data_IF_134403317573
#
_entry.id   IF_134403317573
#
_cell.length_a   1.000
_cell.length_b   1.000
_cell.length_c   1.000
_cell.angle_alpha   90.00
_cell.angle_beta   90.00
_cell.angle_gamma   90.00
#
_symmetry.space_group_name_H-M   'P 1'
#
loop_
_entity.id
_entity.type
_entity.pdbx_description
1 polymer ?
#
# COMPACT_ATOMS: atom_id res chain seq x y z
N UNK A 1 -30.04 -40.10 -4.95
CA UNK A 1 -29.49 -38.33 -4.44
C UNK A 1 -27.97 -37.63 -5.56
N UNK A 2 -28.72 -37.02 -6.23
CA UNK A 2 -27.76 -36.51 -7.50
C UNK A 2 -26.54 -35.71 -6.53
N UNK A 3 -25.44 -35.93 -6.85
CA UNK A 3 -23.99 -35.43 -6.09
C UNK A 3 -24.24 -33.80 -6.64
N UNK A 4 -24.08 -32.79 -6.13
CA UNK A 4 -23.78 -31.49 -6.58
C UNK A 4 -22.85 -31.46 -7.07
N UNK A 5 -22.66 -30.69 -8.53
CA UNK A 5 -21.94 -30.57 -9.19
C UNK A 5 -21.10 -29.44 -9.09
N UNK A 6 -19.58 -30.06 -9.00
CA UNK A 6 -18.55 -29.73 -8.60
C UNK A 6 -18.42 -28.53 -9.83
N UNK A 7 -18.83 -27.30 -9.54
CA UNK A 7 -18.54 -26.12 -10.21
C UNK A 7 -16.75 -26.20 -9.99
N UNK A 8 -16.66 -25.78 -11.54
CA UNK A 8 -14.79 -25.76 -11.76
C UNK A 8 -14.35 -24.11 -11.55
N UNK A 9 -13.86 -24.49 -10.39
CA UNK A 9 -13.13 -23.06 -9.35
C UNK A 9 -11.90 -23.09 -10.54
N UNK A 10 -11.57 -21.86 -10.44
CA UNK A 10 -10.51 -21.01 -11.28
C UNK A 10 -8.97 -21.82 -10.31
N UNK A 11 -8.04 -22.70 -11.07
CA UNK A 11 -7.34 -22.87 -10.74
C UNK A 11 -6.11 -22.01 -10.28
N UNK A 12 -4.97 -22.03 -9.42
CA UNK A 12 -3.99 -20.95 -9.09
C UNK A 12 -2.90 -20.51 -10.10
N UNK A 13 -3.27 -18.92 -9.79
CA UNK A 13 -2.39 -18.28 -10.80
C UNK A 13 -1.05 -18.72 -11.10
N UNK A 14 -0.42 -18.59 -12.20
CA UNK A 14 1.09 -19.47 -12.19
C UNK A 14 2.05 -18.93 -13.04
N UNK A 15 1.62 -17.21 -13.07
CA UNK A 15 2.20 -16.00 -13.59
C UNK A 15 2.89 -16.41 -15.52
N UNK A 16 2.87 -17.53 -15.83
CA UNK A 16 2.91 -18.34 -17.24
C UNK A 16 2.25 -17.71 -18.44
N UNK A 17 0.87 -16.32 -17.90
CA UNK A 17 0.02 -15.75 -18.78
C UNK A 17 0.61 -14.29 -19.31
N UNK A 18 1.73 -13.74 -17.98
CA UNK A 18 1.98 -12.54 -18.00
C UNK A 18 3.10 -12.28 -19.18
N UNK A 19 4.25 -13.13 -19.35
CA UNK A 19 5.16 -13.36 -20.01
C UNK A 19 4.78 -13.71 -21.89
N UNK A 20 4.22 -14.28 -21.33
CA UNK A 20 3.36 -14.28 -23.20
C UNK A 20 2.74 -12.46 -23.63
N UNK A 21 1.78 -11.66 -22.75
CA UNK A 21 1.22 -10.77 -23.01
C UNK A 21 2.23 -9.92 -23.21
N UNK A 22 3.35 -9.39 -22.90
CA UNK A 22 4.79 -9.54 -23.06
C UNK A 22 5.56 -9.14 -23.90
N UNK A 23 5.49 -10.26 -24.30
CA UNK A 23 5.86 -10.84 -25.71
C UNK A 23 4.82 -10.21 -26.76
N UNK A 24 3.76 -10.85 -26.80
CA UNK A 24 2.33 -9.93 -27.69
C UNK A 24 2.61 -8.48 -27.64
N UNK A 25 3.03 -7.89 -26.42
CA UNK A 25 2.97 -6.93 -26.53
C UNK A 25 4.64 -6.03 -27.54
N UNK A 26 5.38 -6.60 -28.42
CA UNK A 26 6.31 -6.37 -28.84
C UNK A 26 7.40 -6.37 -27.43
N UNK A 27 7.60 -7.18 -26.67
CA UNK A 27 8.16 -7.05 -25.54
C UNK A 27 8.12 -5.52 -24.35
N UNK A 28 7.48 -4.76 -24.75
CA UNK A 28 7.11 -3.59 -24.34
C UNK A 28 6.51 -3.62 -22.92
N UNK A 29 6.74 -3.45 -21.85
CA UNK A 29 6.45 -3.50 -20.32
C UNK A 29 4.72 -3.38 -20.65
N UNK A 30 3.65 -3.70 -19.58
CA UNK A 30 2.66 -3.62 -19.88
C UNK A 30 1.98 -2.01 -19.34
N UNK A 31 1.23 -1.06 -19.96
CA UNK A 31 0.64 -0.08 -19.02
C UNK A 31 -0.29 0.00 -17.86
N UNK A 32 0.07 0.43 -17.17
CA UNK A 32 -1.17 0.86 -16.05
C UNK A 32 -1.09 1.85 -15.56
N UNK A 33 -1.89 2.76 -14.81
CA UNK A 33 -2.12 4.09 -14.60
C UNK A 33 -2.37 3.80 -13.25
N UNK A 34 -1.89 4.64 -12.40
CA UNK A 34 -2.36 4.98 -10.66
C UNK A 34 -2.38 5.85 -10.92
N UNK A 35 -3.13 6.84 -10.28
CA UNK A 35 -3.21 8.10 -10.26
C UNK A 35 -3.14 8.58 -8.67
N UNK A 36 -2.78 10.03 -8.77
CA UNK A 36 -2.12 10.26 -7.23
C UNK A 36 -3.65 10.25 -6.60
N UNK A 37 -5.05 10.72 -7.15
CA UNK A 37 -6.20 11.15 -5.69
C UNK A 37 -6.68 9.94 -5.38
N UNK A 38 -6.69 8.65 -6.52
CA UNK A 38 -7.23 7.20 -5.91
C UNK A 38 -6.31 6.65 -5.29
N UNK A 39 -5.01 6.23 -5.86
CA UNK A 39 -4.00 5.05 -5.14
C UNK A 39 -4.04 3.84 -5.53
N UNK A 40 -5.99 3.72 -7.34
CA UNK A 40 -5.68 2.78 -7.24
C UNK A 40 -5.82 2.16 -8.83
N UNK A 41 -4.69 1.22 -9.00
CA UNK A 41 -4.54 0.66 -10.48
C UNK A 41 -5.67 0.54 -11.35
N UNK A 42 -5.73 1.17 -12.26
CA UNK A 42 -6.74 1.06 -13.10
C UNK A 42 -5.83 0.68 -14.73
N UNK A 43 -6.85 0.58 -16.11
CA UNK A 43 -6.30 -0.14 -17.17
C UNK A 43 -6.60 -1.68 -17.70
N UNK A 44 -6.32 -1.92 -19.14
CA UNK A 44 -6.73 -3.21 -19.09
C UNK A 44 -5.87 -4.67 -18.70
N UNK A 45 -4.61 -3.82 -17.81
CA UNK A 45 -3.76 -4.59 -17.30
C UNK A 45 -3.69 -5.01 -15.78
N UNK A 46 -4.81 -4.03 -15.12
CA UNK A 46 -4.66 -4.04 -13.53
C UNK A 46 -4.79 -5.35 -13.00
N UNK A 47 -5.67 -6.66 -13.34
CA UNK A 47 -5.58 -7.64 -13.09
C UNK A 47 -4.34 -8.54 -13.17
N UNK A 48 -3.69 -8.54 -14.35
CA UNK A 48 -2.08 -9.13 -14.17
C UNK A 48 -1.61 -8.46 -12.87
N UNK A 49 -1.26 -7.31 -13.13
CA UNK A 49 -0.57 -6.53 -12.05
C UNK A 49 -1.31 -7.07 -10.48
N UNK A 50 -2.39 -7.10 -10.11
CA UNK A 50 -2.59 -7.96 -9.02
C UNK A 50 -2.00 -9.08 -8.87
N UNK A 51 -2.28 -10.14 -9.94
CA UNK A 51 -2.07 -11.27 -9.26
C UNK A 51 -0.18 -11.90 -9.45
N UNK A 52 0.79 -10.41 -10.28
CA UNK A 52 1.54 -10.75 -9.80
C UNK A 52 1.94 -10.40 -8.18
N UNK A 53 1.55 -8.92 -7.52
CA UNK A 53 1.42 -8.32 -6.72
C UNK A 53 1.24 -10.26 -5.51
N UNK A 54 0.45 -10.49 -6.03
CA UNK A 54 -0.27 -11.66 -5.29
C UNK A 54 0.74 -13.28 -5.30
N UNK A 55 1.10 -13.43 -6.30
CA UNK A 55 2.58 -14.16 -6.39
C UNK A 55 3.47 -13.59 -5.87
N UNK A 56 4.39 -13.06 -5.87
CA UNK A 56 5.13 -12.03 -5.22
C UNK A 56 4.97 -12.33 -3.65
N UNK A 57 4.18 -11.53 -2.90
CA UNK A 57 4.04 -11.86 -1.65
C UNK A 57 3.73 -13.58 -1.43
N UNK A 58 3.39 -14.33 -1.75
CA UNK A 58 3.38 -15.82 -1.50
C UNK A 58 4.61 -16.33 -1.65
N UNK A 59 5.37 -16.09 -2.67
CA UNK A 59 6.75 -16.57 -2.52
C UNK A 59 8.09 -15.69 -1.95
N UNK A 60 7.89 -14.39 -1.30
CA UNK A 60 8.64 -13.82 -1.12
C UNK A 60 8.63 -12.94 0.46
N UNK A 61 7.37 -12.85 0.90
CA UNK A 61 6.49 -12.71 1.71
C UNK A 61 7.32 -13.12 3.00
N UNK A 62 8.04 -12.87 3.83
CA UNK A 62 8.92 -13.33 5.42
C UNK A 62 7.50 -13.63 6.11
N UNK A 63 6.93 -15.04 6.09
CA UNK A 63 5.41 -15.39 7.19
C UNK A 63 5.41 -15.38 8.56
N UNK A 64 6.57 -15.13 8.87
CA UNK A 64 6.63 -14.95 10.39
C UNK A 64 6.96 -13.74 10.90
N UNK A 65 6.59 -12.99 10.27
CA UNK A 65 6.44 -10.75 10.09
C UNK A 65 4.46 -11.00 11.02
N UNK A 66 4.95 -10.42 11.97
CA UNK A 66 3.67 -10.55 12.76
C UNK A 66 2.52 -9.41 12.14
N UNK A 67 3.03 -8.24 12.00
CA UNK A 67 1.97 -7.28 10.96
C UNK A 67 3.14 -6.49 10.38
N UNK A 68 2.35 -5.83 8.86
CA UNK A 68 2.84 -5.49 8.18
C UNK A 68 3.22 -3.79 8.08
N UNK A 69 3.24 -3.24 9.16
CA UNK A 69 4.24 -2.73 9.46
C UNK A 69 5.51 -2.92 10.62
N UNK A 70 6.07 -3.89 10.44
CA UNK A 70 7.03 -4.65 11.19
C UNK A 70 7.91 -5.29 9.67
N UNK A 71 7.68 -5.17 8.84
CA UNK A 71 8.17 -5.73 7.59
C UNK A 71 9.69 -5.09 7.49
N UNK A 72 10.85 -5.29 7.17
CA UNK A 72 11.78 -4.85 7.10
C UNK A 72 11.61 -3.92 5.99
N UNK A 73 12.08 -2.85 5.45
CA UNK A 73 12.40 -1.75 3.97
C UNK A 73 12.60 -2.45 2.92
N UNK A 74 13.70 -3.54 3.06
CA UNK A 74 14.97 -4.29 2.25
C UNK A 74 13.66 -5.14 1.28
N UNK A 75 12.65 -6.06 2.69
CA UNK A 75 11.94 -6.82 1.94
C UNK A 75 10.86 -5.99 0.86
N UNK A 76 10.10 -5.06 1.49
CA UNK A 76 9.24 -4.57 0.53
C UNK A 76 9.47 -3.93 -0.56
N UNK A 77 10.76 -3.95 -0.87
CA UNK A 77 11.49 -2.85 -1.74
C UNK A 77 12.08 -4.35 -2.66
N UNK A 78 12.57 -5.29 -2.19
CA UNK A 78 12.82 -6.44 -2.92
C UNK A 78 11.40 -7.03 -3.70
N UNK A 79 10.43 -6.87 -2.85
CA UNK A 79 9.20 -7.52 -3.59
C UNK A 79 8.34 -6.36 -4.09
N UNK A 80 8.70 -5.32 -4.04
CA UNK A 80 8.52 -4.03 -5.59
C UNK A 80 9.06 -4.25 -6.45
N UNK A 81 10.81 -4.68 -6.53
CA UNK A 81 11.50 -4.78 -7.36
C UNK A 81 10.96 -6.24 -8.32
N UNK A 82 10.83 -7.17 -7.80
CA UNK A 82 9.57 -8.43 -8.22
C UNK A 82 9.06 -8.28 -8.93
N UNK A 83 8.09 -7.00 -8.64
CA UNK A 83 6.87 -6.99 -9.28
C UNK A 83 7.20 -5.91 -10.14
N UNK A 84 7.98 -5.24 -10.25
CA UNK A 84 8.49 -4.33 -11.57
C UNK A 84 9.36 -5.07 -12.48
N UNK A 85 10.29 -5.57 -12.23
CA UNK A 85 11.34 -6.74 -13.38
C UNK A 85 11.24 -8.28 -13.20
N UNK A 86 11.85 -8.12 -14.18
CA UNK A 86 12.14 -9.59 -14.55
C UNK A 86 13.24 -10.57 -13.88
N UNK A 87 13.14 -11.94 -12.93
CA UNK A 87 13.99 -11.93 -12.33
C UNK A 87 15.31 -12.67 -13.21
N UNK A 88 15.66 -11.66 -13.83
CA UNK A 88 16.91 -11.96 -14.28
C UNK A 88 18.25 -10.60 -14.47
N UNK A 89 19.57 -10.59 -15.20
CA UNK A 89 20.44 -9.77 -15.37
C UNK A 89 20.21 -8.44 -16.23
N UNK A 90 18.73 -8.68 -16.77
CA UNK A 90 18.33 -7.60 -18.05
C UNK A 90 17.43 -7.03 -16.94
N UNK A 91 17.35 -5.74 -16.79
CA UNK A 91 16.08 -4.55 -16.27
C UNK A 91 15.02 -4.47 -16.90
N UNK A 92 14.78 -6.16 -17.67
CA UNK A 92 13.34 -5.73 -18.58
C UNK A 92 12.08 -5.58 -17.35
N UNK A 93 11.46 -4.11 -17.19
CA UNK A 93 10.39 -4.35 -16.79
C UNK A 93 9.31 -4.96 -17.42
N UNK A 94 8.21 -5.30 -16.34
CA UNK A 94 6.91 -5.71 -16.18
C UNK A 94 5.86 -5.15 -16.66
N UNK A 95 6.40 -4.17 -15.95
CA UNK A 95 4.78 -3.07 -15.93
C UNK A 95 5.57 -1.54 -15.94
N UNK A 96 5.04 -0.98 -16.69
CA UNK A 96 5.27 0.76 -17.03
C UNK A 96 4.98 1.31 -15.70
N UNK A 97 5.91 0.99 -14.32
CA UNK A 97 5.54 1.47 -13.40
C UNK A 97 6.76 2.62 -12.76
N UNK A 98 6.11 3.67 -12.69
CA UNK A 98 7.18 4.75 -12.19
C UNK A 98 7.38 4.69 -10.65
N UNK A 99 8.10 3.67 -9.82
CA UNK A 99 8.87 3.77 -8.42
C UNK A 99 9.23 4.97 -8.11
N UNK A 100 9.58 5.70 -8.71
CA UNK A 100 10.00 7.05 -8.07
C UNK A 100 8.94 7.93 -7.53
N UNK A 101 7.64 7.83 -8.61
CA UNK A 101 6.37 8.81 -7.58
C UNK A 101 6.19 8.06 -6.01
N UNK A 102 5.65 8.65 -5.37
CA UNK A 102 5.50 8.35 -3.80
C UNK A 102 3.74 7.83 -4.26
N UNK A 103 3.00 8.03 -4.29
CA UNK A 103 2.04 7.73 -4.39
C UNK A 103 2.01 6.16 -5.19
N UNK A 104 2.41 6.15 -6.36
CA UNK A 104 2.94 4.59 -6.93
C UNK A 104 3.59 3.72 -5.97
N UNK A 105 4.41 4.02 -5.41
CA UNK A 105 4.83 3.48 -4.29
C UNK A 105 3.74 2.88 -3.19
N UNK A 106 3.38 3.66 -2.42
CA UNK A 106 2.62 4.02 -1.43
C UNK A 106 0.60 2.67 -2.08
N UNK A 107 1.03 3.10 -3.57
CA UNK A 107 -0.30 2.21 -3.68
C UNK A 107 0.07 0.76 -3.58
N UNK A 108 1.13 0.44 -4.10
CA UNK A 108 1.81 -1.10 -4.67
C UNK A 108 2.10 -1.52 -2.92
N UNK A 109 2.60 -0.73 -2.03
CA UNK A 109 2.99 -1.09 -0.58
C UNK A 109 1.25 -1.42 0.08
N UNK A 110 0.37 -0.65 -0.54
CA UNK A 110 -0.46 -1.24 0.36
C UNK A 110 -1.39 -2.36 -0.31
N UNK A 111 -0.79 -2.82 -1.97
CA UNK A 111 -1.75 -4.22 -2.20
C UNK A 111 -0.79 -4.90 -1.62
N UNK A 112 0.22 -5.20 -1.42
CA UNK A 112 1.45 -6.24 -1.00
C UNK A 112 0.86 -6.32 0.83
N UNK A 113 0.42 -5.26 1.49
CA UNK A 113 -0.12 -5.45 2.43
C UNK A 113 -1.23 -6.45 2.91
N UNK A 114 -2.49 -5.98 1.61
CA UNK A 114 -3.49 -6.36 1.78
C UNK A 114 -3.23 -7.94 1.04
N UNK A 115 -2.80 -8.26 0.29
CA UNK A 115 -2.44 -9.62 -0.34
C UNK A 115 -1.82 -10.34 1.07
N UNK A 116 -0.62 -10.03 1.64
CA UNK A 116 -0.32 -10.72 2.91
C UNK A 116 -1.21 -11.18 3.96
N UNK A 117 -2.08 -10.32 3.78
CA UNK A 117 -2.92 -10.17 4.85
C UNK A 117 -4.00 -11.16 4.69
N UNK A 118 -4.46 -11.12 3.13
CA UNK A 118 -5.75 -12.27 3.00
C UNK A 118 -4.69 -13.62 2.41
N UNK A 119 -3.42 -13.55 2.16
CA UNK A 119 -2.88 -14.85 2.11
C UNK A 119 -2.74 -15.95 3.32
N UNK A 120 -2.83 -14.84 4.12
CA UNK A 120 -2.56 -15.56 5.80
C UNK A 120 -4.12 -15.93 6.04
N UNK A 121 -4.93 -15.18 5.86
CA UNK A 121 -6.77 -15.54 5.97
C UNK A 121 -7.08 -16.90 5.38
N UNK A 122 -6.28 -17.20 4.36
CA UNK A 122 -6.74 -18.37 3.58
C UNK A 122 -5.80 -19.77 4.17
N UNK A 123 -4.43 -19.32 4.84
CA UNK A 123 -3.45 -20.14 5.92
C UNK A 123 -4.66 -20.71 7.07
N UNK A 124 -5.22 -19.25 7.48
CA UNK A 124 -5.99 -19.65 8.67
C UNK A 124 -7.01 -20.69 8.64
N UNK A 125 -7.94 -20.50 7.13
CA UNK A 125 -8.89 -20.86 6.45
C UNK A 125 -8.45 -22.87 6.57
N UNK A 126 -7.43 -22.56 6.07
CA UNK A 126 -6.75 -24.14 5.93
C UNK A 126 -6.57 -25.04 7.18
N UNK A 127 -5.80 -24.11 8.21
CA UNK A 127 -5.59 -24.60 8.96
C UNK A 127 -6.81 -25.19 10.33
N UNK A 128 -7.77 -24.34 10.04
CA UNK A 128 -9.27 -24.74 10.54
C UNK A 128 -10.15 -26.12 9.74
N UNK A 129 -9.54 -26.92 8.99
CA UNK A 129 -9.77 -27.90 8.33
C UNK A 129 -9.54 -28.98 9.33
N UNK A 130 -8.41 -29.08 9.77
CA UNK A 130 -7.59 -29.70 10.70
C UNK A 130 -8.71 -29.90 12.10
N UNK A 131 -8.95 -30.62 13.00
CA UNK A 131 -9.43 -30.72 14.46
C UNK A 131 -8.55 -30.79 15.07
N UNK A 132 -7.26 -31.19 14.80
CA UNK A 132 -6.23 -30.65 16.34
C UNK A 132 -4.64 -29.94 15.33
N UNK A 133 -4.07 -29.10 16.35
CA UNK A 133 -2.91 -28.52 16.02
C UNK A 133 -1.72 -29.64 15.50
N UNK A 134 -2.05 -30.29 16.00
CA UNK A 134 -0.59 -31.52 15.40
C UNK A 134 -0.99 -32.25 13.95
N UNK A 135 -2.43 -32.31 13.48
CA UNK A 135 -3.09 -32.62 12.57
C UNK A 135 -2.54 -31.72 11.19
N UNK A 136 -3.14 -30.62 12.06
CA UNK A 136 -2.68 -29.12 11.00
C UNK A 136 -1.05 -29.38 10.29
N UNK A 137 -0.40 -29.10 11.92
CA UNK A 137 1.47 -29.34 11.36
C UNK A 137 1.66 -30.25 10.29
N UNK A 138 0.72 -31.43 10.59
CA UNK A 138 1.14 -32.21 9.48
C UNK A 138 1.03 -32.20 7.83
N UNK A 139 0.10 -31.41 7.55
CA UNK A 139 -0.68 -31.05 6.47
C UNK A 139 0.08 -29.25 6.17
N UNK A 140 1.12 -29.17 5.88
CA UNK A 140 1.32 -28.23 5.59
C UNK A 140 0.60 -27.63 3.92
N UNK A 141 0.31 -25.91 4.17
CA UNK A 141 -0.52 -25.36 2.85
C UNK A 141 0.92 -25.54 1.94
N UNK A 142 0.25 -25.50 0.88
CA UNK A 142 0.71 -25.94 -0.73
C UNK A 142 1.94 -24.24 -1.08
N UNK A 143 1.39 -23.04 -0.17
CA UNK A 143 1.94 -21.83 -0.63
C UNK A 143 2.89 -21.43 0.81
N UNK A 144 3.15 -22.25 1.33
CA UNK A 144 3.95 -21.91 2.51
C UNK A 144 5.53 -22.76 2.02
N UNK A 145 6.21 -22.50 1.94
CA UNK A 145 7.88 -23.03 1.26
C UNK A 145 8.71 -23.85 2.37
N UNK A 146 8.44 -23.70 3.89
CA UNK A 146 9.27 -24.50 4.48
C UNK A 146 7.72 -25.00 5.49
N UNK A 147 8.35 -25.96 6.69
CA UNK A 147 7.83 -26.84 7.69
C UNK A 147 7.94 -25.90 8.76
N UNK A 148 8.88 -24.98 9.14
CA UNK A 148 9.01 -24.37 9.94
C UNK A 148 8.19 -23.47 10.07
N UNK A 149 7.84 -22.75 9.00
CA UNK A 149 7.31 -21.36 8.80
C UNK A 149 5.77 -21.50 8.85
N UNK A 150 5.58 -23.29 8.80
CA UNK A 150 4.11 -23.62 9.08
C UNK A 150 3.58 -23.73 10.13
N UNK A 151 4.80 -24.57 10.85
CA UNK A 151 4.79 -25.04 12.25
C UNK A 151 4.68 -23.72 12.97
N UNK A 152 5.29 -22.58 13.06
CA UNK A 152 5.04 -21.59 13.39
C UNK A 152 3.90 -20.73 13.33
N UNK A 153 3.04 -20.63 12.45
CA UNK A 153 1.69 -20.61 11.67
C UNK A 153 0.81 -20.91 12.69
N UNK A 154 1.05 -22.57 12.51
CA UNK A 154 0.30 -22.93 13.54
C UNK A 154 -0.16 -22.92 14.93
N UNK A 155 1.26 -22.64 15.30
CA UNK A 155 1.34 -22.46 16.43
C UNK A 155 0.60 -20.97 16.82
N UNK A 156 0.75 -19.99 16.09
CA UNK A 156 0.17 -18.52 16.33
C UNK A 156 -1.47 -19.10 16.31
N UNK A 157 -1.83 -19.47 15.10
CA UNK A 157 -3.39 -19.43 15.23
C UNK A 157 -3.86 -20.32 16.11
N UNK A 158 -2.82 -21.26 17.43
CA UNK A 158 -3.75 -21.80 17.91
C UNK A 158 -3.62 -21.18 19.25
N UNK A 159 -2.68 -19.64 19.26
CA UNK A 159 -2.49 -19.10 20.48
C UNK A 159 -3.78 -18.52 20.65
N UNK A 160 -3.90 -18.44 22.17
CA UNK A 160 -5.05 -17.80 22.95
C UNK A 160 -5.16 -15.90 22.66
N UNK A 161 -3.60 -15.38 22.46
CA UNK A 161 -4.03 -14.15 22.18
C UNK A 161 -4.96 -13.70 20.72
N UNK A 162 -4.34 -14.65 19.74
CA UNK A 162 -4.89 -14.98 18.16
C UNK A 162 -6.43 -15.31 18.10
N UNK A 163 -6.92 -16.59 19.00
CA UNK A 163 -8.07 -16.56 19.07
C UNK A 163 -9.13 -15.69 19.64
N UNK A 164 -8.52 -14.81 20.44
CA UNK A 164 -9.46 -13.64 21.15
C UNK A 164 -9.41 -12.60 20.49
N UNK A 165 -8.79 -12.32 19.30
CA UNK A 165 -8.51 -11.39 18.44
C UNK A 165 -9.87 -11.63 17.22
N UNK A 166 -9.39 -12.99 16.95
CA UNK A 166 -10.09 -13.55 15.99
C UNK A 166 -11.95 -13.33 16.17
N UNK A 167 -12.20 -13.98 17.68
CA UNK A 167 -13.45 -14.06 17.99
C UNK A 167 -14.24 -12.18 17.99
N UNK A 168 -13.12 -11.63 18.39
CA UNK A 168 -13.93 -9.97 18.10
C UNK A 168 -14.12 -9.80 16.94
N UNK A 169 -13.01 -9.72 15.83
CA UNK A 169 -13.20 -9.44 14.66
C UNK A 169 -14.48 -9.95 13.95
N UNK A 170 -14.60 -11.41 14.38
CA UNK A 170 -16.13 -11.63 13.50
C UNK A 170 -17.06 -11.15 14.34
N UNK A 171 -17.41 -11.09 15.46
CA UNK A 171 -18.55 -10.05 16.14
C UNK A 171 -18.47 -9.03 15.62
N UNK A 172 -17.00 -8.03 15.52
CA UNK A 172 -17.29 -6.79 14.30
C UNK A 172 -17.69 -6.63 13.33
N UNK A 173 -17.71 -8.13 12.06
CA UNK A 173 -18.13 -8.20 11.14
C UNK A 173 -19.48 -8.74 11.07
N UNK A 174 -19.75 -9.97 11.78
CA UNK A 174 -21.50 -9.46 11.94
C UNK A 174 -22.52 -8.71 11.87
N UNK A 175 -21.51 -6.85 12.62
CA UNK A 175 -22.46 -5.86 12.53
C UNK A 175 -22.20 -4.87 11.18
N UNK A 176 -21.57 -5.84 10.05
CA UNK A 176 -21.84 -5.09 8.88
C UNK A 176 -23.35 -5.00 8.37
N UNK A 177 -23.74 -4.06 8.24
CA UNK A 177 -25.21 -3.70 7.42
C UNK A 177 -25.76 -4.45 6.39
N UNK A 178 -24.70 -4.22 5.31
CA UNK A 178 -24.40 -4.59 3.89
C UNK A 178 -23.66 -5.21 3.34
N UNK A 179 -23.06 -6.25 2.72
CA UNK A 179 -22.73 -6.42 1.71
C UNK A 179 -22.10 -5.63 0.15
N UNK A 180 -21.58 -5.95 -0.61
CA UNK A 180 -21.71 -5.05 -2.06
C UNK A 180 -21.35 -6.35 -3.00
N UNK A 181 -22.09 -6.69 -3.97
CA UNK A 181 -21.82 -7.22 -5.40
C UNK A 181 -20.74 -6.92 -6.60
N UNK A 182 -20.31 -5.79 -6.36
CA UNK A 182 -19.08 -5.91 -7.12
C UNK A 182 -18.40 -6.52 -7.70
N UNK A 183 -18.25 -7.41 -7.07
CA UNK A 183 -16.90 -8.76 -6.99
C UNK A 183 -15.69 -8.38 -7.02
N UNK A 184 -14.63 -9.03 -7.73
CA UNK A 184 -13.14 -8.28 -7.79
C UNK A 184 -13.08 -7.09 -8.15
N UNK A 185 -13.78 -6.44 -9.27
CA UNK A 185 -13.33 -4.82 -9.85
C UNK A 185 -13.43 -3.45 -8.62
N UNK A 186 -12.87 -3.02 -8.53
CA UNK A 186 -12.76 -1.93 -7.99
C UNK A 186 -14.09 -1.34 -7.94
N UNK A 187 -14.63 -0.38 -6.74
CA UNK A 187 -15.83 0.80 -7.18
C UNK A 187 -15.41 1.97 -8.32
N UNK A 188 -14.25 2.06 -8.56
CA UNK A 188 -13.66 2.94 -9.25
C UNK A 188 -13.92 2.38 -10.74
N UNK A 189 -13.52 1.56 -10.65
CA UNK A 189 -13.61 0.67 -12.33
C UNK A 189 -15.12 0.62 -12.86
N UNK A 190 -15.86 -0.14 -11.59
CA UNK A 190 -17.26 0.17 -11.65
C UNK A 190 -17.86 1.65 -12.47
N UNK A 191 -17.64 2.64 -11.59
CA UNK A 191 -17.99 4.08 -12.51
C UNK A 191 -17.17 4.78 -13.44
N UNK A 192 -16.05 4.38 -13.86
CA UNK A 192 -15.26 4.59 -15.08
C UNK A 192 -16.28 3.50 -16.35
N UNK A 193 -16.17 2.48 -16.24
CA UNK A 193 -17.33 1.26 -16.71
C UNK A 193 -19.04 2.03 -17.61
N UNK A 194 -19.41 2.56 -16.79
CA UNK A 194 -20.44 3.22 -17.05
C UNK A 194 -20.38 4.65 -16.62
N UNK A 195 -19.33 4.71 -17.03
CA UNK A 195 -19.13 6.74 -17.19
C UNK A 195 -20.46 7.51 -18.58
N UNK A 196 -20.43 8.76 -18.24
CA UNK A 196 -21.16 9.56 -18.91
C UNK A 196 -21.15 9.53 -20.66
N UNK A 197 -21.93 10.34 -21.55
CA UNK A 197 -21.41 10.19 -22.67
C UNK A 197 -20.33 10.72 -22.72
N UNK A 198 -19.63 11.39 -21.55
CA UNK A 198 -18.40 12.70 -21.48
C UNK A 198 -16.90 11.55 -21.29
N UNK A 199 -17.38 10.37 -20.52
CA UNK A 199 -16.48 9.63 -20.13
C UNK A 199 -15.74 10.28 -18.39
N UNK A 200 -16.70 10.56 -17.65
CA UNK A 200 -16.97 11.03 -16.14
C UNK A 200 -17.20 9.77 -15.40
N UNK A 201 -16.78 9.65 -14.44
CA UNK A 201 -17.31 8.72 -13.17
C UNK A 201 -18.64 8.94 -13.18
N UNK A 202 -19.33 8.02 -13.21
CA UNK A 202 -20.57 8.12 -12.59
C UNK A 202 -20.50 8.41 -10.88
N UNK A 203 -21.69 9.31 -10.87
CA UNK A 203 -22.22 9.70 -9.47
C UNK A 203 -21.90 8.94 -8.02
N UNK A 204 -21.84 9.46 -6.98
CA UNK A 204 -21.40 8.69 -5.95
C UNK A 204 -22.69 7.41 -5.32
N UNK A 205 -23.99 8.19 -5.37
CA UNK A 205 -25.57 7.27 -5.19
C UNK A 205 -25.62 6.70 -6.15
N UNK A 206 -25.16 6.95 -7.71
CA UNK A 206 -25.66 5.58 -8.68
C UNK A 206 -24.33 4.57 -8.86
N UNK A 207 -23.20 4.86 -8.24
CA UNK A 207 -22.33 3.94 -7.52
C UNK A 207 -22.36 3.33 -6.53
N UNK A 208 -22.87 3.56 -5.49
CA UNK A 208 -23.55 3.00 -4.21
C UNK A 208 -24.92 1.66 -5.03
N UNK A 209 -25.86 2.19 -5.82
CA UNK A 209 -26.92 1.03 -6.71
C UNK A 209 -26.12 0.00 -7.49
N UNK A 210 -24.88 0.51 -8.34
CA UNK A 210 -24.57 -0.46 -9.70
C UNK A 210 -23.72 -1.54 -8.32
N UNK A 211 -23.11 -1.12 -7.35
CA UNK A 211 -22.17 -2.59 -6.22
C UNK A 211 -23.40 -3.08 -5.68
N UNK A 212 -24.56 -2.64 -5.09
CA UNK A 212 -25.55 -3.62 -4.29
C UNK A 212 -26.68 -3.57 -4.93
N UNK A 213 -27.38 -3.51 -6.08
CA UNK A 213 -28.72 -3.58 -6.35
C UNK A 213 -28.12 -4.55 -7.67
N UNK A 214 -28.68 -5.47 -8.34
CA UNK A 214 -28.42 -6.02 -9.72
C UNK A 214 -29.99 -6.58 -10.25
N UNK A 215 -30.31 -6.33 -11.67
CA UNK A 215 -31.37 -6.31 -12.75
C UNK A 215 -32.29 -7.52 -11.93
N UNK A 216 -31.62 -8.91 -11.80
CA UNK A 216 -32.59 -10.05 -11.42
C UNK A 216 -32.53 -10.25 -10.07
N UNK A 217 -31.92 -9.75 -8.99
CA UNK A 217 -31.91 -10.32 -7.65
C UNK A 217 -32.89 -8.82 -7.05
N UNK A 218 -32.57 -8.06 -7.10
CA UNK A 218 -32.99 -7.02 -6.86
C UNK A 218 -31.81 -6.09 -6.07
N UNK A 219 -32.08 -5.28 -4.74
CA UNK A 219 -31.06 -5.05 -3.73
C UNK A 219 -30.48 -5.86 -2.80
N UNK A 220 -29.04 -5.83 -2.64
CA UNK A 220 -28.57 -6.68 -1.43
C UNK A 220 -29.77 -7.14 -0.61
N UNK A 221 -30.22 -6.45 0.41
CA UNK A 221 -30.59 -6.27 1.60
C UNK A 221 -32.11 -4.99 1.48
N UNK A 222 -32.36 -5.17 2.90
CA UNK A 222 -33.75 -4.10 2.59
C UNK A 222 -32.72 -3.02 3.32
N UNK A 223 -31.50 -3.12 4.07
CA UNK A 223 -31.22 -1.73 4.73
C UNK A 223 -30.62 -1.13 3.80
N UNK A 224 -29.80 -1.58 2.79
CA UNK A 224 -28.97 -1.42 0.96
C UNK A 224 -30.26 -0.57 0.60
N UNK A 225 -31.23 -0.65 0.61
CA UNK A 225 -32.91 -0.32 -0.06
C UNK A 225 -32.54 1.06 0.66
N UNK A 226 -33.23 0.84 1.96
CA UNK A 226 -33.17 2.22 2.48
C UNK A 226 -32.47 3.26 2.44
N UNK A 227 -31.26 2.87 2.47
CA UNK A 227 -29.95 3.70 2.71
C UNK A 227 -30.30 4.49 0.94
N UNK A 228 -30.48 3.96 -0.18
CA UNK A 228 -30.26 4.35 -1.40
C UNK A 228 -31.67 5.22 -1.82
N UNK A 229 -32.71 4.77 -0.74
CA UNK A 229 -34.12 5.91 -0.35
C UNK A 229 -33.82 6.99 -0.09
N UNK A 230 -33.18 6.81 1.08
CA UNK A 230 -32.77 7.88 2.08
C UNK A 230 -32.01 8.88 1.17
N UNK A 231 -31.09 8.24 0.70
CA UNK A 231 -30.13 9.80 -0.57
C UNK A 231 -30.83 10.08 -1.86
N UNK A 232 -31.80 9.49 -2.10
CA UNK A 232 -32.62 10.41 -2.97
C UNK A 232 -33.78 11.57 -2.88
N UNK A 233 -34.19 10.65 -1.59
CA UNK A 233 -34.83 11.74 -0.76
C UNK A 233 -34.13 13.23 -0.49
N UNK A 234 -33.16 13.32 0.32
CA UNK A 234 -31.74 14.17 -0.06
C UNK A 234 -31.45 14.96 -0.59
N UNK A 235 -31.44 14.33 -2.00
CA UNK A 235 -31.01 15.04 -3.30
C UNK A 235 -32.19 15.70 -3.92
N UNK A 236 -33.29 15.02 -3.14
CA UNK A 236 -34.40 16.25 -4.07
C UNK A 236 -35.20 17.00 -3.02
N UNK A 237 -34.37 17.21 -2.14
CA UNK A 237 -35.00 18.27 -0.99
C UNK A 237 -34.54 19.79 -1.93
N UNK A 238 -35.70 20.89 -1.59
CA UNK A 238 -35.67 22.30 -2.38
C UNK A 238 -34.54 22.77 -1.39
N UNK A 239 -33.68 23.33 -2.36
CA UNK A 239 -32.64 24.39 -1.90
C UNK A 239 -32.96 25.59 -1.25
N UNK A 240 -32.93 25.87 -0.27
CA UNK A 240 -33.12 27.40 0.77
C UNK A 240 -33.10 28.51 -0.11
N UNK A 241 -34.10 29.45 -0.17
CA UNK A 241 -32.95 30.96 -0.89
C UNK A 241 -31.49 31.09 -0.46
N UNK A 242 -30.52 30.97 -1.21
CA UNK A 242 -29.64 31.71 -0.39
C UNK A 242 -28.12 30.08 -0.13
N UNK A 243 -28.82 29.16 -0.07
CA UNK A 243 -28.11 28.07 -0.14
C UNK A 243 -27.78 27.20 -0.82
N UNK A 244 -26.47 26.83 -0.75
CA UNK A 244 -25.34 25.34 -1.36
C UNK A 244 -26.66 24.19 -1.72
N UNK A 245 -26.57 23.51 -2.95
CA UNK A 245 -26.76 21.90 -3.03
C UNK A 245 -25.60 21.10 -2.53
N UNK A 246 -26.33 19.96 -1.46
CA UNK A 246 -25.70 19.16 -0.64
C UNK A 246 -25.38 18.74 -1.78
N UNK A 247 -23.78 18.16 -2.21
CA UNK A 247 -23.17 17.18 -3.10
C UNK A 247 -23.27 16.07 -2.75
N UNK A 248 -23.45 14.78 -3.50
CA UNK A 248 -23.90 13.49 -3.85
C UNK A 248 -22.57 12.59 -2.80
N UNK A 249 -21.80 13.50 -3.04
CA UNK A 249 -20.35 13.05 -1.27
C UNK A 249 -20.98 13.51 -0.08
N UNK A 250 -21.40 14.90 0.24
CA UNK A 250 -21.93 15.07 1.75
C UNK A 250 -23.12 13.82 2.10
N UNK A 251 -24.22 13.87 0.55
CA UNK A 251 -25.42 12.78 1.20
C UNK A 251 -25.04 11.28 0.83
N UNK A 252 -23.93 11.09 1.06
CA UNK A 252 -23.47 9.43 1.31
C UNK A 252 -22.90 9.43 2.42
N UNK A 253 -22.06 10.85 3.01
CA UNK A 253 -21.68 10.89 3.90
C UNK A 253 -22.84 10.46 5.15
N UNK A 254 -23.91 11.50 4.89
CA UNK A 254 -24.90 11.89 6.14
C UNK A 254 -25.51 10.74 6.01
N UNK A 255 -25.50 10.18 5.09
CA UNK A 255 -26.81 8.48 5.39
C UNK A 255 -26.28 7.48 5.51
N UNK A 256 -25.18 6.91 4.93
CA UNK A 256 -24.10 6.12 5.39
C UNK A 256 -22.98 6.08 6.63
N UNK A 257 -23.16 7.32 6.70
CA UNK A 257 -22.10 7.41 8.00
C UNK A 257 -20.64 7.37 7.06
N UNK A 258 -19.50 7.75 8.12
CA UNK A 258 -18.21 7.79 7.95
C UNK A 258 -17.59 6.93 9.17
N UNK A 259 -16.70 6.67 8.96
CA UNK A 259 -14.97 6.23 9.50
C UNK A 259 -14.04 6.77 9.29
N UNK A 260 -12.82 6.62 9.70
CA UNK A 260 -11.45 7.27 9.77
C UNK A 260 -11.41 6.87 8.35
N UNK A 261 -11.17 7.62 7.04
CA UNK A 261 -10.66 7.65 6.19
C UNK A 261 -11.14 7.83 4.76
N UNK A 262 -12.89 7.17 5.47
CA UNK A 262 -14.02 6.14 4.25
C UNK A 262 -15.01 6.30 4.41
N UNK A 263 -16.28 6.79 3.45
CA UNK A 263 -17.51 6.56 3.93
C UNK A 263 -17.83 5.43 3.63
N UNK A 264 -19.03 4.69 4.49
CA UNK A 264 -19.37 3.41 4.70
C UNK A 264 -19.96 3.17 3.24
N UNK A 265 -19.67 1.68 2.81
CA UNK A 265 -20.44 1.39 2.08
C UNK A 265 -19.89 1.43 0.41
N UNK A 266 -19.13 3.05 0.68
CA UNK A 266 -18.76 3.12 -1.28
C UNK A 266 -17.15 2.27 -1.18
N UNK A 267 -16.69 1.29 -0.41
CA UNK A 267 -15.07 1.08 -0.51
C UNK A 267 -14.12 2.07 -0.33
N UNK A 268 -13.01 1.82 -1.10
CA UNK A 268 -11.78 3.24 -1.01
C UNK A 268 -12.22 3.80 -2.19
N UNK A 269 -13.63 4.13 -1.61
CA UNK A 269 -14.18 5.82 -2.65
C UNK A 269 -13.27 7.10 -1.90
N UNK A 270 -13.48 7.96 -2.27
CA UNK A 270 -13.28 9.78 -2.05
C UNK A 270 -12.99 9.69 -0.73
N UNK A 271 -11.77 10.07 -0.35
CA UNK A 271 -11.35 10.83 0.89
C UNK A 271 -12.35 11.43 1.34
N UNK A 272 -12.78 11.12 2.90
CA UNK A 272 -13.95 12.13 3.21
C UNK A 272 -13.65 13.79 2.99
N UNK A 273 -14.60 14.69 2.77
CA UNK A 273 -13.91 16.11 2.94
C UNK A 273 -13.26 16.25 4.29
N UNK A 274 -12.33 16.62 4.94
CA UNK A 274 -12.10 16.39 6.37
C UNK A 274 -12.33 18.33 6.17
N UNK A 275 -13.30 18.11 7.50
CA UNK A 275 -14.10 19.69 8.05
C UNK A 275 -13.32 19.60 9.42
N UNK A 276 -11.83 18.62 9.75
CA UNK A 276 -11.05 18.60 11.01
C UNK A 276 -9.50 19.31 9.98
N UNK A 277 -9.61 20.55 10.24
CA UNK A 277 -8.35 21.50 10.71
C UNK A 277 -7.51 21.32 11.91
N UNK A 278 -7.92 20.16 12.67
CA UNK A 278 -7.07 19.78 13.75
C UNK A 278 -6.54 18.11 13.78
N UNK A 279 -6.21 17.21 13.11
CA UNK A 279 -5.41 16.76 13.16
C UNK A 279 -4.74 16.55 11.66
N UNK A 280 -3.73 16.19 11.42
CA UNK A 280 -3.07 15.95 10.67
C UNK A 280 -3.10 14.61 10.58
N UNK A 281 -2.92 14.18 8.97
CA UNK A 281 -2.85 13.17 8.76
C UNK A 281 -1.70 12.55 9.33
N UNK A 282 -1.49 10.91 9.39
CA UNK A 282 -0.27 10.38 9.71
C UNK A 282 0.63 10.92 8.79
N UNK A 283 0.42 10.64 7.59
CA UNK A 283 0.91 11.10 6.07
C UNK A 283 1.72 12.65 6.15
N UNK A 284 0.93 13.53 6.90
CA UNK A 284 1.51 14.80 7.01
C UNK A 284 2.48 15.13 8.28
N UNK A 285 2.28 14.53 9.34
CA UNK A 285 2.70 14.05 10.11
C UNK A 285 4.29 13.36 10.15
N UNK A 286 4.37 12.41 9.31
CA UNK A 286 5.54 11.81 8.66
C UNK A 286 5.99 13.06 7.54
N UNK A 287 5.75 13.26 6.67
CA UNK A 287 6.04 14.37 6.26
C UNK A 287 6.90 15.36 6.82
N UNK A 288 6.08 15.97 7.82
CA UNK A 288 6.76 17.27 8.47
C UNK A 288 8.02 16.36 9.59
N UNK A 289 7.88 15.20 10.04
CA UNK A 289 9.09 14.62 10.33
C UNK A 289 10.51 14.53 9.61
N UNK A 290 9.68 13.83 8.42
CA UNK A 290 11.32 13.55 7.34
C UNK A 290 11.49 15.00 7.11
N UNK A 291 10.89 16.10 6.91
CA UNK A 291 11.38 17.37 6.70
C UNK A 291 12.14 17.68 7.96
N UNK A 292 11.76 17.83 9.22
CA UNK A 292 12.17 18.38 10.35
C UNK A 292 14.02 17.35 10.59
N UNK A 293 13.94 15.80 9.81
CA UNK A 293 14.84 15.22 9.80
C UNK A 293 16.01 15.78 8.76
N UNK A 294 15.58 16.02 7.61
CA UNK A 294 16.74 16.46 6.25
C UNK A 294 17.08 18.00 7.18
N UNK A 295 16.43 18.72 7.49
CA UNK A 295 17.01 20.26 7.88
C UNK A 295 18.27 19.21 9.73
N UNK A 296 17.93 18.82 10.18
CA UNK A 296 18.54 18.04 11.15
C UNK A 296 19.73 17.68 10.91
N UNK A 297 19.59 17.49 10.12
CA UNK A 297 21.18 16.28 8.90
C UNK A 297 21.96 17.21 8.36
N UNK A 298 20.72 18.16 7.74
CA UNK A 298 21.51 19.62 7.05
C UNK A 298 22.49 20.61 7.77
N UNK A 299 21.78 20.67 8.95
CA UNK A 299 22.57 21.35 10.03
C UNK A 299 23.93 20.63 10.88
N UNK A 300 23.82 19.02 10.69
CA UNK A 300 24.99 18.84 11.35
C UNK A 300 25.66 18.43 10.16
N UNK A 301 25.51 18.53 9.12
CA UNK A 301 26.15 18.60 7.75
C UNK A 301 27.13 20.00 8.29
N UNK A 302 26.67 20.86 8.25
CA UNK A 302 26.96 22.79 8.02
C UNK A 302 28.00 22.61 9.35
N UNK A 303 27.70 22.20 10.53
CA UNK A 303 28.21 22.31 11.70
C UNK A 303 30.11 21.31 11.51
N UNK A 304 29.80 19.89 10.83
CA UNK A 304 30.93 18.99 10.32
C UNK A 304 31.85 19.99 9.29
N UNK A 305 31.42 20.57 8.56
CA UNK A 305 31.90 21.91 7.62
C UNK A 305 32.93 22.55 8.43
N UNK A 306 32.30 23.28 9.09
CA UNK A 306 32.65 24.48 9.96
C UNK A 306 33.85 24.29 10.60
N UNK A 307 33.88 22.98 11.67
CA UNK A 307 34.87 22.12 12.30
C UNK A 307 35.85 21.48 11.30
N UNK A 308 35.70 20.81 10.06
CA UNK A 308 36.48 21.07 8.60
C UNK A 308 37.48 21.99 8.30
N UNK A 309 36.55 22.96 8.04
CA UNK A 309 37.41 24.46 7.80
C UNK A 309 38.14 25.23 9.32
N UNK A 310 37.80 24.79 10.11
CA UNK A 310 38.16 25.10 11.28
C UNK A 310 39.91 24.83 11.69
N UNK A 311 39.90 23.25 11.90
CA UNK A 311 41.11 22.19 11.57
C UNK A 311 41.40 22.60 10.46
N UNK A 312 41.52 23.02 8.80
CA UNK A 312 42.08 23.30 8.18
C UNK A 312 42.74 24.59 7.93
N UNK A 313 42.31 25.43 8.84
CA UNK A 313 42.94 26.78 9.47
C UNK A 313 43.91 26.41 10.06
N UNK A 314 43.83 25.86 11.40
CA UNK A 314 44.42 25.56 12.08
C UNK A 314 45.97 24.71 11.53
N UNK A 315 45.82 23.55 10.34
CA UNK A 315 47.04 23.12 10.12
C UNK A 315 47.83 23.95 9.33
N UNK A 316 47.38 24.72 8.76
CA UNK A 316 47.67 25.59 7.94
C UNK A 316 48.51 27.19 9.06
N UNK A 317 47.90 27.30 9.79
CA UNK A 317 49.12 28.22 11.22
C UNK A 317 50.00 27.08 11.75
N UNK A 318 50.15 25.89 11.62
CA UNK A 318 50.86 24.65 12.32
C UNK A 318 52.02 25.16 11.38
N UNK A 319 51.86 24.67 10.03
CA UNK A 319 52.64 24.71 8.76
C UNK A 319 53.00 26.36 8.68
N UNK A 320 52.79 27.06 8.71
CA UNK A 320 53.21 28.52 8.59
C UNK A 320 54.55 29.00 9.88
N UNK A 321 53.81 28.39 11.14
CA UNK A 321 54.68 28.33 12.19
C UNK A 321 56.11 27.15 12.23
N UNK A 322 56.02 25.93 11.17
CA UNK A 322 57.21 25.17 11.10
C UNK A 322 57.80 25.74 10.16
N UNK A 323 57.12 26.58 9.37
CA UNK A 323 58.35 27.01 8.12
C UNK A 323 58.87 27.83 8.67
N UNK A 324 58.26 29.05 9.42
CA UNK A 324 58.89 30.33 9.45
C UNK A 324 59.93 29.36 10.69
N UNK A 325 59.98 29.13 11.72
CA UNK A 325 61.34 27.91 12.84
C UNK A 325 62.14 27.43 11.70
N UNK A 326 62.13 26.80 10.74
CA UNK A 326 63.03 26.14 9.57
C UNK A 326 63.59 27.03 8.83
N UNK A 327 63.00 28.54 8.53
CA UNK A 327 63.74 29.53 8.05
C UNK A 327 64.90 30.13 9.09
N UNK A 328 64.52 30.28 10.49
CA UNK A 328 65.01 30.92 11.66
C UNK A 328 66.31 29.87 12.06
N UNK A 329 66.08 28.87 12.00
CA UNK A 329 67.44 27.60 12.15
C UNK A 329 68.24 27.93 11.00
N UNK A 330 67.66 28.50 9.38
CA UNK A 330 68.72 28.14 8.91
C UNK A 330 69.38 29.16 8.49
N UNK A 331 68.87 31.09 9.15
CA UNK A 331 69.53 31.62 9.06
C UNK A 331 70.73 31.54 10.09
N UNK A 332 70.20 31.15 11.46
CA UNK A 332 71.42 30.83 12.70
C UNK A 332 72.87 30.15 12.21
N UNK A 333 72.34 29.24 11.23
CA UNK A 333 73.31 28.27 10.92
C UNK A 333 74.23 28.69 9.65
N UNK A 334 73.53 30.36 8.86
CA UNK A 334 74.52 30.86 7.89
C UNK A 334 75.21 32.04 8.59
N UNK A 335 74.68 32.19 9.84
CA UNK A 335 75.50 33.07 10.73
C UNK A 335 76.44 32.76 11.05
N UNK A 336 76.28 31.35 12.02
CA UNK A 336 77.24 30.92 12.29
C UNK A 336 78.61 30.77 11.67
N UNK A 337 78.62 30.32 10.05
CA UNK A 337 79.15 29.64 9.89
C UNK A 337 80.45 31.03 8.82
N UNK A 338 79.68 32.59 9.37
CA UNK A 338 80.80 33.67 9.20
C UNK A 338 81.48 34.19 10.04
N UNK A 339 81.63 33.38 10.59
CA UNK A 339 82.34 33.92 12.08
C UNK A 339 83.44 33.24 12.23
N UNK A 340 84.27 32.71 11.37
CA UNK A 340 85.58 31.98 11.64
C UNK A 340 86.94 32.42 10.87
#
# INVERSE_FOLDING_TARGET
>A
MVAPNKRNVRGKTRGVILDKLIEANGGKPLPITIKPSDGKQTGKYCEKLSNEIGLTVRQHAPVRVEKWKQMPRAEINTMLDRIKFFPCLTMKEKFALDLTQEHVKKSLEKQLSDRFRNWRCDLHKHFKKFPTVVEAKRNPHESVSNQEDWDYLCDRFSSEEFKRRSAINSVNRSKMPFHHRGGSRSFIQHGLQVSTENGEMVGQIELFKLVHWKSQDGWINQEARDYYEKMLELQRQPIAEGAVAMTEAEICERVLGQKSGYVKGLGFGPKPISFSKSRPSSSEREIELEHRLVETQQQQLETQQDRIDQLEALVQKQNQQHHQQFEEILRHLRSSQGSS
#
